data_IF_517837387956
#
_entry.id   IF_517837387956
#
_cell.length_a   1.000
_cell.length_b   1.000
_cell.length_c   1.000
_cell.angle_alpha   90.00
_cell.angle_beta   90.00
_cell.angle_gamma   90.00
#
_symmetry.space_group_name_H-M   'P 1'
#
loop_
_entity.id
_entity.type
_entity.pdbx_description
1 polymer ?
#
# COMPACT_ATOMS: atom_id res chain seq x y z
N UNK A 1 73.34 27.38 -14.25
CA UNK A 1 73.33 28.61 -13.38
C UNK A 1 72.01 28.24 -12.75
N UNK A 2 72.00 27.73 -11.68
CA UNK A 2 71.71 28.08 -10.46
C UNK A 2 70.38 28.16 -10.17
N UNK A 3 70.12 26.92 -9.68
CA UNK A 3 70.14 27.15 -8.06
C UNK A 3 68.80 27.67 -6.91
N UNK A 4 67.74 26.66 -6.51
CA UNK A 4 67.75 26.59 -4.82
C UNK A 4 66.36 25.51 -4.78
N UNK A 5 66.06 24.80 -4.14
CA UNK A 5 66.01 24.38 -3.03
C UNK A 5 65.29 25.08 -1.75
N UNK A 6 64.08 24.40 -1.56
CA UNK A 6 63.29 24.81 -0.74
C UNK A 6 62.18 23.84 -0.13
N UNK A 7 62.27 22.90 -0.07
CA UNK A 7 62.14 22.28 1.77
C UNK A 7 60.50 22.35 2.15
N UNK A 8 59.92 21.53 2.28
CA UNK A 8 59.43 21.61 4.00
C UNK A 8 57.79 21.51 3.33
N UNK A 9 57.16 20.20 3.81
CA UNK A 9 56.80 19.73 5.11
C UNK A 9 55.22 19.47 4.98
N UNK A 10 54.90 18.44 5.31
CA UNK A 10 53.93 18.46 6.20
C UNK A 10 52.15 17.72 5.60
N UNK A 11 51.89 16.83 5.10
CA UNK A 11 50.80 16.68 5.72
C UNK A 11 49.53 17.16 6.03
N UNK A 12 48.34 17.52 5.33
CA UNK A 12 47.33 17.32 6.10
C UNK A 12 46.19 16.25 5.01
N UNK A 13 45.64 15.16 5.89
CA UNK A 13 44.72 14.52 6.12
C UNK A 13 43.41 15.51 5.57
N UNK A 14 43.11 15.95 4.09
CA UNK A 14 41.52 15.87 4.10
C UNK A 14 40.33 15.27 4.62
N UNK A 15 40.17 15.13 5.91
CA UNK A 15 38.77 14.49 6.37
C UNK A 15 37.60 15.03 5.34
N UNK A 16 37.09 13.77 4.48
CA UNK A 16 35.64 14.05 3.76
C UNK A 16 34.84 13.90 5.17
N UNK A 17 34.54 15.57 5.45
CA UNK A 17 33.03 16.04 5.98
C UNK A 17 32.42 15.79 5.09
N UNK A 18 31.50 14.32 5.92
CA UNK A 18 30.42 14.15 5.28
C UNK A 18 29.17 15.41 5.50
N UNK A 19 28.68 16.30 4.81
CA UNK A 19 27.74 16.88 4.75
C UNK A 19 26.88 16.01 5.08
N UNK A 20 26.26 15.69 6.12
CA UNK A 20 24.94 15.37 6.65
C UNK A 20 24.17 16.45 5.85
N UNK A 21 23.41 15.95 5.15
CA UNK A 21 22.46 17.11 4.28
C UNK A 21 21.13 16.85 4.83
N UNK A 22 20.84 16.84 5.97
CA UNK A 22 19.45 17.45 6.63
C UNK A 22 18.48 18.05 5.75
N UNK A 23 17.93 17.20 5.23
CA UNK A 23 16.53 17.17 4.62
C UNK A 23 15.78 18.49 4.85
N UNK A 24 16.19 19.91 4.26
CA UNK A 24 14.96 21.07 5.01
C UNK A 24 13.83 20.36 4.61
N UNK A 25 12.99 19.42 5.84
CA UNK A 25 11.66 19.02 5.88
C UNK A 25 11.08 20.56 5.73
N UNK A 26 10.66 21.41 4.97
CA UNK A 26 9.69 22.46 4.95
C UNK A 26 8.61 21.97 6.07
N UNK A 27 8.62 22.55 7.35
CA UNK A 27 7.52 22.23 8.24
C UNK A 27 5.92 22.93 8.04
N UNK A 28 6.01 21.95 7.28
CA UNK A 28 4.28 22.10 6.60
C UNK A 28 3.37 21.75 8.02
N UNK A 29 2.64 23.00 8.01
CA UNK A 29 2.04 22.96 10.11
C UNK A 29 0.98 21.87 9.20
N UNK A 30 1.19 20.60 9.89
CA UNK A 30 -0.09 19.66 9.96
C UNK A 30 -1.23 20.78 10.36
N UNK A 31 -2.43 21.56 9.93
CA UNK A 31 -3.07 22.24 10.66
C UNK A 31 -4.02 20.88 11.83
N UNK A 32 -3.53 21.18 12.99
CA UNK A 32 -4.04 21.04 14.20
C UNK A 32 -5.39 21.24 14.48
N UNK A 33 -6.71 20.80 15.02
CA UNK A 33 -7.85 21.37 15.40
C UNK A 33 -7.45 22.54 16.64
N UNK A 34 -7.70 23.31 16.59
CA UNK A 34 -7.46 24.47 17.99
C UNK A 34 -8.85 24.09 19.35
N UNK A 35 -9.77 23.52 18.72
CA UNK A 35 -10.12 22.76 19.65
C UNK A 35 -10.32 20.35 19.60
N UNK A 36 -10.40 20.87 21.18
CA UNK A 36 -10.28 19.08 21.69
C UNK A 36 -10.87 18.53 20.91
N UNK A 37 -10.49 17.23 20.34
CA UNK A 37 -11.40 15.83 20.16
C UNK A 37 -12.23 15.65 20.77
N UNK A 38 -12.64 15.53 22.18
CA UNK A 38 -13.79 15.46 22.85
C UNK A 38 -14.91 16.10 23.12
N UNK A 39 -14.63 17.84 22.30
CA UNK A 39 -15.62 18.54 22.30
C UNK A 39 -16.49 18.31 21.06
N UNK A 40 -15.42 18.01 19.97
CA UNK A 40 -16.52 17.54 18.86
C UNK A 40 -17.10 16.28 18.57
N UNK A 41 -16.41 15.23 19.16
CA UNK A 41 -16.81 14.02 19.10
C UNK A 41 -17.07 12.89 20.22
N UNK A 42 -17.28 12.35 20.08
CA UNK A 42 -17.90 10.62 20.85
C UNK A 42 -17.19 9.56 20.45
N UNK A 43 -16.43 8.50 21.12
CA UNK A 43 -15.90 7.70 21.24
C UNK A 43 -17.09 6.65 21.20
N UNK A 44 -17.17 5.70 20.65
CA UNK A 44 -17.49 4.19 20.77
C UNK A 44 -17.26 2.69 21.02
N UNK A 45 -17.63 2.20 19.91
CA UNK A 45 -17.11 0.63 20.14
C UNK A 45 -15.44 0.94 19.92
N UNK A 46 -14.86 0.13 20.02
CA UNK A 46 -13.46 -0.45 19.43
C UNK A 46 -13.72 -1.74 18.04
N UNK A 47 -13.22 -0.31 17.58
CA UNK A 47 -12.97 -1.06 15.89
C UNK A 47 -12.36 -2.22 15.36
N UNK A 48 -10.60 -2.19 16.24
CA UNK A 48 -9.33 -2.79 16.05
C UNK A 48 -8.25 -2.44 16.90
N UNK A 49 -7.16 -2.71 17.12
CA UNK A 49 -5.85 -2.39 17.79
C UNK A 49 -5.05 -2.59 16.72
N UNK A 50 -4.10 -1.82 16.78
CA UNK A 50 -3.07 -2.30 15.76
C UNK A 50 -1.61 -2.21 17.38
N UNK A 51 -0.39 -2.05 16.02
CA UNK A 51 1.03 -1.79 17.27
C UNK A 51 1.33 -0.74 18.59
N UNK A 52 0.90 0.12 18.05
CA UNK A 52 0.42 1.78 18.79
C UNK A 52 -0.15 2.46 18.61
N UNK A 53 -1.68 1.60 17.79
CA UNK A 53 -2.36 2.47 17.94
C UNK A 53 -4.45 1.60 18.21
N UNK A 54 -5.14 2.46 18.65
CA UNK A 54 -6.33 1.84 19.02
C UNK A 54 -7.29 2.57 17.72
N UNK A 55 -8.30 1.82 16.89
CA UNK A 55 -9.57 2.47 15.83
C UNK A 55 -10.62 2.04 16.64
N UNK A 56 -11.30 3.19 16.59
CA UNK A 56 -12.77 3.13 17.51
C UNK A 56 -13.61 4.20 16.25
N UNK A 57 -15.21 3.56 16.66
CA UNK A 57 -15.91 4.14 16.15
C UNK A 57 -16.38 5.74 16.89
N UNK A 58 -16.87 6.51 16.30
CA UNK A 58 -16.86 7.77 16.92
C UNK A 58 -17.79 8.50 16.07
N UNK A 59 -18.60 9.22 16.87
CA UNK A 59 -20.16 10.16 16.45
C UNK A 59 -19.77 11.56 16.13
N UNK A 60 -19.55 12.59 15.96
CA UNK A 60 -19.99 13.32 15.57
C UNK A 60 -20.78 13.96 16.01
N UNK A 61 -20.54 14.86 17.07
CA UNK A 61 -21.18 15.22 18.20
C UNK A 61 -22.50 16.49 17.48
N UNK A 62 -22.46 17.03 16.48
CA UNK A 62 -23.47 18.15 15.59
C UNK A 62 -24.02 17.30 14.60
N UNK A 63 -23.41 16.58 13.64
CA UNK A 63 -24.41 15.87 12.63
C UNK A 63 -24.56 14.50 12.87
N UNK A 64 -24.05 14.10 13.93
CA UNK A 64 -24.21 12.53 14.29
C UNK A 64 -23.83 11.61 13.49
N UNK A 65 -23.02 12.22 12.34
CA UNK A 65 -21.85 10.98 11.43
C UNK A 65 -21.11 10.26 11.87
N UNK A 66 -20.96 9.09 11.88
CA UNK A 66 -20.17 7.75 12.28
C UNK A 66 -18.87 8.41 11.39
N UNK A 67 -18.13 7.92 12.18
CA UNK A 67 -16.58 8.17 11.62
C UNK A 67 -15.46 6.75 12.41
N UNK A 68 -14.68 6.74 11.93
CA UNK A 68 -13.64 5.76 12.26
C UNK A 68 -12.37 6.96 12.65
N UNK A 69 -11.83 6.82 14.22
CA UNK A 69 -10.60 7.51 14.59
C UNK A 69 -9.80 6.13 15.49
N UNK A 70 -8.74 6.77 14.69
CA UNK A 70 -7.02 6.34 15.22
C UNK A 70 -6.84 6.73 15.97
N UNK A 71 -6.76 6.45 17.74
CA UNK A 71 -5.98 6.79 18.49
C UNK A 71 -4.34 6.37 18.70
N UNK A 72 -3.65 7.20 18.89
CA UNK A 72 -2.28 6.74 19.06
C UNK A 72 -2.09 7.53 20.44
N UNK A 73 -1.37 7.17 21.22
CA UNK A 73 -0.89 7.46 22.93
C UNK A 73 0.83 8.18 22.04
N UNK A 74 0.90 9.17 22.68
CA UNK A 74 2.59 9.81 22.37
C UNK A 74 3.00 9.17 22.77
N UNK A 75 3.26 8.73 23.73
CA UNK A 75 4.38 8.20 25.61
C UNK A 75 5.31 6.82 24.92
N UNK A 76 4.59 6.00 24.05
CA UNK A 76 5.73 4.85 23.54
C UNK A 76 6.14 5.57 21.97
N UNK A 77 5.79 6.66 21.57
CA UNK A 77 6.47 7.06 20.10
C UNK A 77 8.11 7.14 20.23
N UNK A 78 9.10 7.12 19.76
CA UNK A 78 10.21 7.58 19.40
C UNK A 78 9.62 8.45 18.51
N UNK A 79 11.40 9.78 18.09
CA UNK A 79 10.38 11.23 17.19
C UNK A 79 10.72 10.45 15.61
N UNK A 80 11.17 9.32 15.47
CA UNK A 80 11.26 8.86 13.89
C UNK A 80 9.50 8.01 13.97
N UNK A 81 8.93 7.82 15.10
CA UNK A 81 7.46 7.33 14.84
C UNK A 81 6.44 8.61 14.53
N UNK A 82 6.98 9.32 15.70
CA UNK A 82 6.12 10.52 15.13
C UNK A 82 6.40 11.36 14.39
N UNK A 83 7.22 11.45 13.11
CA UNK A 83 7.91 11.92 12.30
C UNK A 83 6.84 11.25 10.68
N UNK A 84 7.09 10.26 11.51
CA UNK A 84 6.12 8.92 10.14
C UNK A 84 4.78 8.98 10.16
N UNK A 85 4.46 9.26 11.75
CA UNK A 85 2.86 9.72 11.68
C UNK A 85 2.65 10.96 11.01
N UNK A 86 2.80 12.18 11.36
CA UNK A 86 2.89 13.34 10.81
C UNK A 86 3.10 13.40 9.41
N UNK A 87 4.09 12.39 8.38
CA UNK A 87 3.88 12.32 7.13
C UNK A 87 2.68 11.66 6.61
N UNK A 88 2.31 10.45 7.55
CA UNK A 88 0.94 10.04 7.08
C UNK A 88 -0.44 11.04 7.35
N UNK A 89 -0.08 11.75 7.99
CA UNK A 89 -0.97 12.69 8.08
C UNK A 89 -1.27 13.81 6.84
N UNK A 90 0.09 14.23 6.69
CA UNK A 90 0.31 15.56 5.44
C UNK A 90 -0.27 14.46 4.53
N UNK A 91 0.38 13.60 4.02
CA UNK A 91 0.01 12.61 2.56
C UNK A 91 -2.01 12.71 2.54
N UNK A 92 -2.28 12.23 3.68
CA UNK A 92 -3.61 12.19 3.59
C UNK A 92 -4.51 13.24 3.25
N UNK A 93 -4.20 14.22 4.21
CA UNK A 93 -4.44 15.57 4.12
C UNK A 93 -4.70 16.34 2.54
N UNK A 94 -3.77 15.71 1.61
CA UNK A 94 -3.93 16.20 0.56
C UNK A 94 -4.49 15.52 -1.06
N UNK A 95 -4.84 14.17 -0.59
CA UNK A 95 -5.73 12.83 -1.54
C UNK A 95 -7.41 13.63 -1.05
N UNK A 96 -7.63 14.07 -2.03
CA UNK A 96 -9.25 13.45 -2.30
C UNK A 96 -9.75 12.73 -3.20
N UNK A 97 -10.20 11.66 -3.12
CA UNK A 97 -10.54 10.52 -4.28
C UNK A 97 -11.42 9.45 -3.97
N UNK A 98 -12.36 9.57 -4.72
CA UNK A 98 -13.71 8.42 -3.95
C UNK A 98 -12.87 6.97 -3.30
N UNK A 99 -12.33 6.47 -4.48
CA UNK A 99 -11.13 5.66 -4.03
C UNK A 99 -10.56 5.59 -3.10
N UNK A 100 -10.01 6.70 -2.34
CA UNK A 100 -9.05 6.70 -1.08
C UNK A 100 -9.88 6.98 0.12
N UNK A 101 -9.44 6.11 1.43
CA UNK A 101 -10.15 6.63 2.81
C UNK A 101 -9.52 8.29 3.16
N UNK A 102 -10.87 9.09 3.41
CA UNK A 102 -10.48 10.30 3.54
C UNK A 102 -10.70 10.73 5.04
N UNK A 103 -9.25 11.59 5.39
CA UNK A 103 -9.04 11.95 6.68
C UNK A 103 -10.09 13.23 6.61
N UNK A 104 -10.86 13.29 7.55
CA UNK A 104 -11.72 14.67 7.88
C UNK A 104 -11.14 15.54 8.81
N UNK A 105 -10.48 15.05 9.94
CA UNK A 105 -9.79 16.12 11.15
C UNK A 105 -7.84 14.89 11.21
N UNK A 106 -8.17 15.89 12.10
CA UNK A 106 -6.93 15.56 12.59
C UNK A 106 -6.37 16.34 14.31
N UNK A 107 -5.89 15.59 14.81
CA UNK A 107 -6.22 16.33 16.50
C UNK A 107 -4.75 15.90 16.94
N UNK A 108 -3.89 16.60 17.59
CA UNK A 108 -2.51 17.07 18.22
C UNK A 108 -3.03 17.62 19.66
N UNK A 109 -2.97 16.17 20.38
CA UNK A 109 -3.25 16.58 21.96
C UNK A 109 -2.02 16.41 22.59
N UNK A 110 -2.16 16.85 24.01
CA UNK A 110 -0.51 16.91 24.88
C UNK A 110 -0.17 14.84 24.86
N UNK A 111 -1.22 14.08 24.42
CA UNK A 111 -0.88 12.85 25.41
C UNK A 111 -1.09 11.85 23.72
N UNK A 112 -2.39 12.93 23.00
CA UNK A 112 -3.27 11.55 22.43
C UNK A 112 -2.53 12.21 20.23
N UNK A 113 -2.51 11.46 19.95
CA UNK A 113 -3.09 12.01 18.28
C UNK A 113 -4.42 11.23 17.66
N UNK A 114 -5.16 11.87 17.47
CA UNK A 114 -6.68 11.24 16.61
C UNK A 114 -6.64 11.85 15.43
N UNK A 115 -6.67 10.64 14.37
CA UNK A 115 -6.94 11.19 12.85
C UNK A 115 -8.51 10.39 13.02
N UNK A 116 -9.29 10.96 12.58
CA UNK A 116 -10.72 10.45 12.54
C UNK A 116 -10.84 10.46 10.39
N UNK A 117 -11.46 9.56 10.26
CA UNK A 117 -11.53 9.01 8.94
C UNK A 117 -12.54 8.33 8.44
N UNK A 118 -12.78 8.08 7.11
CA UNK A 118 -14.32 7.43 7.10
C UNK A 118 -14.17 5.70 7.39
N UNK A 119 -15.61 5.73 7.61
CA UNK A 119 -15.95 4.62 8.33
C UNK A 119 -16.25 3.44 7.39
N UNK A 120 -15.54 2.93 7.62
CA UNK A 120 -15.84 1.40 6.70
C UNK A 120 -15.78 -0.14 6.97
N UNK A 121 -17.06 -0.08 6.82
CA UNK A 121 -17.79 -1.56 7.50
C UNK A 121 -17.72 -2.63 6.20
N UNK A 122 -17.96 -2.46 4.83
CA UNK A 122 -17.68 -3.56 4.39
C UNK A 122 -16.56 -4.75 4.38
N UNK A 123 -15.59 -4.78 4.80
CA UNK A 123 -14.53 -5.64 5.06
C UNK A 123 -13.61 -5.77 3.80
N UNK A 124 -12.90 -6.37 3.98
CA UNK A 124 -11.71 -6.84 3.21
C UNK A 124 -12.44 -7.30 1.95
N UNK A 125 -12.02 -6.65 0.69
CA UNK A 125 -12.19 -7.41 -0.53
C UNK A 125 -12.12 -8.41 -1.07
N UNK A 126 -10.87 -8.78 -0.75
CA UNK A 126 -10.36 -10.00 -1.13
C UNK A 126 -10.73 -11.25 -0.44
N UNK A 127 -10.91 -11.03 0.46
CA UNK A 127 -12.17 -11.90 1.70
C UNK A 127 -13.50 -11.72 1.25
N UNK A 128 -14.16 -11.20 1.09
CA UNK A 128 -15.38 -10.70 0.01
C UNK A 128 -15.61 -11.65 -1.19
N UNK A 129 -14.76 -11.39 -1.84
CA UNK A 129 -14.56 -12.11 -3.48
C UNK A 129 -14.30 -13.26 -2.99
N UNK A 130 -13.83 -14.13 -2.03
CA UNK A 130 -13.29 -15.43 -1.58
C UNK A 130 -14.83 -16.06 -1.08
N UNK A 131 -15.84 -15.47 -0.97
CA UNK A 131 -17.02 -15.85 -0.25
C UNK A 131 -18.05 -15.72 -1.54
N UNK A 132 -17.82 -15.10 -2.76
CA UNK A 132 -18.95 -15.20 -4.01
C UNK A 132 -18.96 -16.57 -4.71
N UNK A 133 -20.42 -17.00 -4.80
CA UNK A 133 -20.76 -17.99 -5.36
C UNK A 133 -20.05 -17.82 -7.07
N UNK A 134 -20.03 -16.81 -7.75
CA UNK A 134 -19.40 -16.62 -8.92
C UNK A 134 -18.21 -15.44 -9.12
N UNK A 135 -17.38 -15.32 -9.90
CA UNK A 135 -16.59 -14.47 -9.83
C UNK A 135 -15.85 -14.86 -11.54
N UNK A 136 -15.85 -13.76 -12.08
CA UNK A 136 -15.02 -13.45 -13.79
C UNK A 136 -14.09 -12.94 -14.06
N UNK A 137 -13.11 -13.28 -14.97
CA UNK A 137 -11.67 -12.05 -15.05
C UNK A 137 -12.39 -10.74 -15.53
N UNK A 138 -13.80 -10.38 -15.78
CA UNK A 138 -14.41 -9.04 -15.96
C UNK A 138 -14.28 -8.34 -14.92
N UNK A 139 -14.97 -8.90 -13.69
CA UNK A 139 -14.51 -8.19 -12.25
C UNK A 139 -13.57 -8.20 -11.82
N UNK A 140 -12.60 -9.12 -12.01
CA UNK A 140 -11.35 -8.81 -11.54
C UNK A 140 -10.84 -7.48 -12.49
N UNK A 141 -10.85 -7.49 -13.62
CA UNK A 141 -10.71 -6.48 -14.54
C UNK A 141 -11.30 -5.17 -14.17
N UNK A 142 -12.21 -4.96 -13.32
CA UNK A 142 -13.07 -3.35 -13.45
C UNK A 142 -12.49 -3.26 -11.82
N UNK A 143 -12.31 -4.21 -10.87
CA UNK A 143 -11.63 -3.74 -9.64
C UNK A 143 -9.95 -3.23 -9.86
N UNK A 144 -9.55 -3.91 -10.82
CA UNK A 144 -7.90 -3.52 -11.14
C UNK A 144 -7.89 -1.96 -11.88
N UNK A 145 -9.07 -1.60 -12.54
CA UNK A 145 -8.76 -0.60 -13.17
C UNK A 145 -9.45 0.61 -12.18
N UNK A 146 -10.20 0.50 -11.14
CA UNK A 146 -10.44 1.25 -10.42
C UNK A 146 -9.28 1.28 -9.41
N UNK A 147 -8.18 -0.18 -9.14
CA UNK A 147 -7.00 0.66 -8.44
C UNK A 147 -5.98 0.97 -9.19
N UNK A 148 -5.94 0.98 -10.25
CA UNK A 148 -5.08 1.56 -11.20
C UNK A 148 -5.35 3.04 -11.75
N UNK A 149 -6.35 3.75 -11.32
CA UNK A 149 -6.80 5.08 -11.47
C UNK A 149 -6.66 5.47 -10.22
N UNK A 150 -6.74 4.87 -9.17
CA UNK A 150 -6.77 5.69 -7.88
C UNK A 150 -5.20 5.46 -7.52
N UNK A 151 -3.89 4.29 -7.82
CA UNK A 151 -2.72 4.67 -7.74
C UNK A 151 -2.55 5.52 -8.75
N UNK A 152 -2.70 5.94 -10.16
CA UNK A 152 -2.29 7.17 -11.12
C UNK A 152 -2.37 8.37 -9.98
N UNK A 153 -3.63 8.22 -9.85
CA UNK A 153 -3.82 10.18 -8.94
C UNK A 153 -2.89 10.55 -8.24
N UNK A 154 -2.49 9.12 -7.10
CA UNK A 154 -1.32 9.30 -6.25
C UNK A 154 -0.24 9.66 -6.79
N UNK A 155 -0.12 8.89 -7.73
CA UNK A 155 1.34 9.34 -8.57
C UNK A 155 1.28 10.55 -9.37
N UNK A 156 0.64 10.80 -9.57
CA UNK A 156 0.33 12.39 -10.15
C UNK A 156 0.82 13.08 -9.09
N UNK A 157 0.48 13.00 -7.65
CA UNK A 157 1.16 14.12 -6.88
C UNK A 157 1.98 13.91 -6.52
N UNK A 158 2.44 13.01 -6.82
CA UNK A 158 4.05 12.19 -6.67
C UNK A 158 4.41 11.62 -5.47
N UNK A 159 3.21 10.87 -5.28
CA UNK A 159 3.12 9.97 -3.85
C UNK A 159 2.82 8.50 -4.06
N UNK A 160 3.81 8.09 -4.01
CA UNK A 160 4.05 6.33 -3.55
C UNK A 160 3.69 5.91 -2.42
N UNK A 161 2.68 4.61 -2.33
CA UNK A 161 1.94 3.59 -1.53
C UNK A 161 3.08 2.97 -1.19
N UNK A 162 3.71 2.52 -1.51
CA UNK A 162 4.92 1.10 -1.18
C UNK A 162 4.27 -0.04 -0.58
N UNK A 163 2.57 -0.06 -0.22
CA UNK A 163 2.61 -1.34 0.83
C UNK A 163 1.07 -1.87 0.27
N UNK A 164 0.87 -1.92 -1.34
CA UNK A 164 -0.23 -2.00 -1.67
C UNK A 164 -0.34 -3.63 -1.12
N UNK A 165 -1.47 -4.13 -0.88
CA UNK A 165 -1.49 -5.21 -0.45
C UNK A 165 -3.22 -5.60 -0.16
N UNK A 166 -4.02 -7.31 -0.32
CA UNK A 166 -5.26 -7.65 -0.32
C UNK A 166 -5.99 -6.75 0.91
N UNK A 167 -5.39 -6.76 2.36
CA UNK A 167 -5.75 -6.12 3.35
C UNK A 167 -6.11 -4.66 3.72
N UNK A 168 -5.23 -3.55 2.43
CA UNK A 168 -5.40 -1.89 2.14
C UNK A 168 -6.81 -1.81 1.24
N UNK A 169 -7.36 -2.79 0.56
CA UNK A 169 -7.88 -2.70 -0.29
C UNK A 169 -9.54 -3.15 0.68
N UNK A 170 -10.47 -2.02 0.77
CA UNK A 170 -11.64 -2.26 1.36
C UNK A 170 -12.91 -1.85 0.91
N UNK A 171 -13.82 -2.88 1.00
CA UNK A 171 -15.12 -2.66 0.46
C UNK A 171 -16.16 -1.12 1.15
N UNK A 172 -16.52 -0.43 0.88
CA UNK A 172 -17.29 0.43 1.64
C UNK A 172 -18.67 -0.39 2.42
N UNK A 173 -19.28 -1.12 1.72
CA UNK A 173 -20.73 -1.43 2.22
C UNK A 173 -20.38 -2.51 1.98
N UNK A 174 -21.28 -3.70 2.85
CA UNK A 174 -21.96 -4.79 2.71
C UNK A 174 -22.83 -5.33 0.85
N UNK A 175 -23.17 -4.25 0.60
CA UNK A 175 -23.82 -4.41 -0.43
C UNK A 175 -23.26 -4.07 -2.05
N UNK A 176 -22.31 -3.13 -1.36
CA UNK A 176 -21.62 -3.52 -3.31
C UNK A 176 -20.11 -3.32 -2.81
N UNK A 177 -19.96 -4.75 -3.73
CA UNK A 177 -18.27 -5.20 -4.02
C UNK A 177 -17.88 -4.15 -5.30
N UNK A 178 -18.20 -2.95 -5.66
CA UNK A 178 -17.71 -2.06 -6.57
C UNK A 178 -17.11 -0.98 -6.08
N UNK A 179 -17.69 -0.71 -4.70
CA UNK A 179 -17.27 0.56 -4.30
C UNK A 179 -16.28 0.56 -2.88
N UNK A 180 -14.85 0.39 -3.80
CA UNK A 180 -13.79 0.02 -2.80
C UNK A 180 -13.03 0.97 -2.47
N UNK A 181 -12.50 0.94 -1.00
CA UNK A 181 -11.39 1.92 -1.13
C UNK A 181 -9.81 1.76 -0.78
N UNK A 182 -8.96 2.06 -0.74
CA UNK A 182 -7.57 2.41 -0.69
C UNK A 182 -7.18 2.71 0.64
N UNK A 183 -6.62 2.39 1.48
CA UNK A 183 -6.40 2.69 2.82
C UNK A 183 -5.01 2.12 3.43
N UNK A 184 -4.68 2.68 4.59
CA UNK A 184 -3.00 2.62 4.64
C UNK A 184 -1.84 3.15 4.07
N UNK A 185 -1.97 4.65 4.40
CA UNK A 185 -0.86 5.20 4.45
C UNK A 185 0.63 5.24 5.32
N UNK A 186 0.33 4.27 5.71
CA UNK A 186 1.43 4.88 6.85
C UNK A 186 2.82 4.53 6.29
N UNK A 187 3.25 3.57 5.34
CA UNK A 187 4.18 3.75 4.36
C UNK A 187 4.37 4.70 3.00
N UNK A 188 3.44 5.56 2.78
CA UNK A 188 3.40 5.75 1.80
C UNK A 188 4.43 7.48 1.92
N UNK A 189 5.09 8.06 0.79
CA UNK A 189 6.19 8.89 0.58
C UNK A 189 5.80 9.75 -0.52
N UNK A 190 6.13 10.83 -0.61
CA UNK A 190 6.24 11.88 -1.65
C UNK A 190 7.43 11.83 -2.04
N UNK A 191 8.32 11.20 -3.29
CA UNK A 191 8.86 11.82 -4.40
C UNK A 191 9.40 13.35 -4.46
N UNK A 192 10.37 13.44 -4.15
CA UNK A 192 11.42 14.40 -4.57
C UNK A 192 12.28 14.53 -6.02
N UNK A 193 12.48 13.36 -6.27
CA UNK A 193 12.97 13.11 -7.76
C UNK A 193 12.07 11.81 -8.33
N UNK A 194 12.58 11.34 -9.65
CA UNK A 194 12.03 10.11 -9.99
C UNK A 194 12.20 8.92 -9.34
N UNK A 195 13.22 8.86 -8.83
CA UNK A 195 13.58 7.36 -7.63
C UNK A 195 14.32 8.20 -6.66
N UNK A 196 13.68 8.90 -5.54
CA UNK A 196 14.76 9.14 -4.68
C UNK A 196 14.16 8.70 -2.83
N UNK A 197 13.23 7.45 -3.35
CA UNK A 197 13.04 6.65 -1.95
C UNK A 197 14.23 5.46 -1.58
N UNK A 198 14.62 5.35 -0.82
CA UNK A 198 15.95 3.89 -0.30
C UNK A 198 15.11 3.40 0.98
N UNK A 199 14.33 3.63 1.28
CA UNK A 199 13.45 3.22 2.82
C UNK A 199 13.61 1.66 2.21
N UNK A 200 13.91 0.79 2.78
CA UNK A 200 13.35 -0.82 2.71
C UNK A 200 12.04 -1.02 3.49
N UNK A 201 10.75 -1.39 3.02
CA UNK A 201 9.35 -1.17 3.83
C UNK A 201 8.51 -1.87 2.64
N UNK A 202 7.42 -2.76 2.95
CA UNK A 202 6.04 -3.01 2.28
C UNK A 202 6.35 -4.74 3.25
N UNK A 203 5.13 -5.09 2.58
CA UNK A 203 4.90 -6.62 2.80
C UNK A 203 5.14 -7.80 2.08
N UNK A 204 6.28 -8.86 2.79
CA UNK A 204 6.38 -9.50 2.13
C UNK A 204 5.32 -10.59 1.46
N UNK A 205 6.34 -10.73 -0.11
CA UNK A 205 5.56 -10.92 -1.36
C UNK A 205 4.51 -10.14 -2.12
N UNK A 206 4.72 -8.88 -1.67
CA UNK A 206 3.87 -8.05 -2.25
C UNK A 206 5.31 -6.76 -2.64
N UNK A 207 6.11 -6.66 -2.35
CA UNK A 207 7.36 -6.21 -2.52
C UNK A 207 8.08 -5.64 -3.82
N UNK A 208 8.75 -5.31 -4.87
CA UNK A 208 8.87 -5.21 -5.61
C UNK A 208 10.73 -5.40 -5.70
N UNK A 209 11.21 -6.34 -6.74
CA UNK A 209 13.42 -6.08 -6.22
C UNK A 209 13.51 -5.48 -6.33
N UNK A 210 13.72 -4.40 -6.90
CA UNK A 210 14.48 -3.02 -6.30
C UNK A 210 14.57 -2.98 -4.66
N UNK A 211 13.60 -2.94 -4.14
CA UNK A 211 13.37 -2.43 -2.51
C UNK A 211 14.50 -3.41 -1.99
N UNK A 212 14.26 -5.08 -2.41
CA UNK A 212 14.46 -5.91 -1.81
C UNK A 212 16.05 -6.07 -2.34
N UNK A 213 16.68 -5.56 -3.29
CA UNK A 213 17.98 -5.21 -3.99
C UNK A 213 18.54 -3.69 -3.21
N UNK A 214 18.02 -3.41 -2.31
CA UNK A 214 18.65 -1.97 -1.60
C UNK A 214 18.81 -0.73 -2.96
N UNK A 215 18.64 -0.64 -3.91
CA UNK A 215 18.24 0.20 -4.96
C UNK A 215 17.46 1.13 -4.72
N UNK A 216 17.93 2.61 -5.33
CA UNK A 216 17.20 4.10 -5.39
C UNK A 216 15.37 3.83 -6.06
N UNK A 217 14.37 3.89 -5.58
CA UNK A 217 12.98 3.42 -6.29
C UNK A 217 12.35 4.49 -6.15
N UNK A 218 11.12 4.26 -7.14
CA UNK A 218 10.30 5.35 -7.31
C UNK A 218 8.25 4.78 -7.51
N UNK A 219 7.58 4.86 -7.92
CA UNK A 219 6.37 5.14 -8.79
C UNK A 219 6.24 3.26 -9.25
N UNK A 220 7.69 2.42 -9.64
CA UNK A 220 7.50 1.85 -10.46
C UNK A 220 7.31 0.45 -9.14
N UNK A 221 7.29 0.29 -7.76
CA UNK A 221 7.01 -0.56 -7.06
C UNK A 221 5.76 -0.84 -6.86
N UNK A 222 4.89 0.47 -6.72
CA UNK A 222 3.35 0.07 -6.64
C UNK A 222 3.01 -0.59 -7.92
N UNK A 223 3.43 -0.11 -9.19
CA UNK A 223 2.88 -1.06 -10.09
C UNK A 223 3.44 -2.89 -10.34
N UNK A 224 4.50 -3.09 -9.61
CA UNK A 224 4.84 -4.26 -9.22
C UNK A 224 3.64 -5.06 -8.22
N UNK A 225 3.43 -4.55 -7.00
CA UNK A 225 2.47 -4.92 -6.43
C UNK A 225 0.98 -4.94 -7.00
N UNK A 226 0.46 -4.49 -8.27
CA UNK A 226 -0.23 -4.55 -8.39
C UNK A 226 -0.58 -5.63 -9.49
N UNK A 227 -0.05 -6.12 -10.27
CA UNK A 227 0.86 -7.20 -10.49
C UNK A 227 0.11 -8.51 -9.73
N UNK A 228 1.05 -8.49 -8.67
CA UNK A 228 0.67 -9.51 -7.50
C UNK A 228 -0.62 -9.42 -7.28
N UNK A 229 -1.25 -8.07 -6.66
CA UNK A 229 -2.76 -8.64 -6.63
C UNK A 229 -3.29 -8.87 -7.67
N UNK A 230 -3.40 -8.32 -8.98
CA UNK A 230 -4.31 -8.96 -10.12
C UNK A 230 -4.22 -10.23 -10.17
N UNK A 231 -2.59 -11.23 -10.09
CA UNK A 231 -2.02 -12.47 -10.21
C UNK A 231 -2.99 -13.49 -9.27
N UNK A 232 -3.22 -12.74 -7.80
CA UNK A 232 -3.88 -12.85 -6.76
C UNK A 232 -5.37 -13.22 -7.34
N UNK A 233 -6.39 -12.13 -7.82
CA UNK A 233 -7.52 -12.13 -8.04
C UNK A 233 -7.92 -13.07 -9.19
N UNK A 234 -6.97 -13.05 -10.00
CA UNK A 234 -7.15 -14.27 -10.97
C UNK A 234 -6.80 -15.64 -11.05
N UNK A 235 -5.87 -15.88 -10.56
CA UNK A 235 -5.13 -17.14 -10.00
C UNK A 235 -5.74 -17.83 -8.74
N UNK A 236 -6.00 -17.28 -7.66
CA UNK A 236 -6.20 -17.73 -6.66
C UNK A 236 -5.20 -17.73 -5.68
N UNK A 237 -4.34 -17.40 -5.65
CA UNK A 237 -2.87 -17.82 -5.47
C UNK A 237 -1.63 -17.01 -5.59
N UNK A 238 -0.47 -16.67 -4.82
CA UNK A 238 -0.05 -15.37 -4.89
C UNK A 238 1.33 -15.79 -6.04
N UNK A 239 1.75 -14.95 -7.01
CA UNK A 239 3.04 -15.51 -7.68
C UNK A 239 4.06 -16.07 -7.54
N UNK A 240 4.70 -15.42 -6.40
CA UNK A 240 5.65 -15.81 -5.18
C UNK A 240 5.27 -16.40 -4.03
N UNK A 241 5.75 -17.41 -3.77
CA UNK A 241 5.66 -18.06 -2.80
C UNK A 241 6.42 -19.10 -2.35
N UNK A 242 7.06 -18.92 -0.45
CA UNK A 242 7.73 -20.20 -0.10
C UNK A 242 7.60 -19.85 1.32
N UNK A 243 8.25 -20.78 1.86
CA UNK A 243 8.04 -20.92 3.84
C UNK A 243 8.95 -20.33 4.31
N UNK A 244 10.27 -20.06 3.46
CA UNK A 244 11.33 -19.37 3.94
C UNK A 244 11.44 -17.91 3.01
N UNK A 245 12.25 -17.14 4.22
CA UNK A 245 11.83 -15.50 3.47
C UNK A 245 12.88 -15.58 2.60
N UNK A 246 14.14 -16.13 2.63
CA UNK A 246 15.31 -15.71 1.93
C UNK A 246 15.03 -16.71 0.68
N UNK A 247 14.53 -17.37 0.18
CA UNK A 247 14.08 -17.72 -0.70
C UNK A 247 13.01 -17.06 -1.43
N UNK A 248 11.79 -16.79 -1.15
CA UNK A 248 11.09 -16.08 -1.56
C UNK A 248 11.70 -14.43 -1.61
N UNK A 249 12.51 -13.95 -1.28
CA UNK A 249 13.29 -12.77 -1.94
C UNK A 249 13.53 -13.51 -3.00
N UNK A 250 14.46 -14.28 -3.28
CA UNK A 250 15.26 -14.58 -4.34
C UNK A 250 14.44 -15.01 -5.44
N UNK A 251 13.28 -15.88 -4.94
CA UNK A 251 12.11 -16.42 -6.39
C UNK A 251 11.74 -14.30 -6.84
N UNK A 252 11.56 -13.22 -5.57
CA UNK A 252 11.22 -12.31 -6.42
C UNK A 252 12.01 -11.67 -7.11
N UNK A 253 13.05 -11.20 -6.87
CA UNK A 253 14.65 -10.94 -7.33
C UNK A 253 14.36 -11.54 -8.96
N UNK A 254 14.05 -12.54 -8.95
CA UNK A 254 14.51 -13.20 -9.99
C UNK A 254 13.25 -13.28 -11.07
N UNK A 255 12.10 -12.34 -10.60
CA UNK A 255 11.02 -12.65 -11.24
C UNK A 255 9.93 -13.58 -11.92
N UNK A 256 10.51 -14.57 -11.24
CA UNK A 256 10.48 -16.31 -11.81
C UNK A 256 8.94 -16.72 -11.18
N UNK A 257 7.97 -16.58 -11.89
CA UNK A 257 6.21 -17.62 -11.63
C UNK A 257 5.99 -18.02 -12.73
N UNK A 258 4.74 -18.64 -12.75
CA UNK A 258 4.48 -19.59 -13.73
C UNK A 258 2.68 -19.36 -13.69
N UNK A 259 2.15 -19.37 -15.06
CA UNK A 259 0.52 -19.69 -15.01
C UNK A 259 0.12 -21.04 -14.90
N UNK A 260 0.11 -21.62 -14.09
CA UNK A 260 -0.56 -23.18 -14.04
C UNK A 260 -1.70 -23.43 -14.77
N UNK A 261 -1.59 -24.43 -15.95
CA UNK A 261 -2.73 -24.53 -16.63
C UNK A 261 -3.96 -24.97 -15.74
N UNK A 262 -4.08 -25.59 -14.94
CA UNK A 262 -5.27 -25.81 -14.12
C UNK A 262 -5.97 -24.79 -13.70
N UNK A 263 -5.44 -23.46 -13.55
CA UNK A 263 -5.86 -22.11 -13.02
C UNK A 263 -6.23 -21.12 -14.12
N UNK A 264 -5.35 -21.40 -15.10
CA UNK A 264 -5.19 -20.19 -15.96
C UNK A 264 -5.17 -20.89 -17.38
N UNK A 265 -5.88 -22.02 -17.37
CA UNK A 265 -6.05 -22.28 -19.10
C UNK A 265 -7.40 -21.51 -19.37
N UNK A 266 -8.48 -20.63 -18.35
CA UNK A 266 -9.21 -20.41 -19.09
C UNK A 266 -9.12 -18.48 -18.67
N UNK A 267 -8.30 -18.02 -18.37
CA UNK A 267 -7.64 -16.57 -18.54
C UNK A 267 -7.49 -16.24 -19.65
N UNK A 268 -7.58 -15.09 -20.30
CA UNK A 268 -7.74 -14.23 -21.40
C UNK A 268 -5.64 -14.52 -21.88
N UNK A 269 -5.30 -13.97 -23.02
CA UNK A 269 -3.48 -13.87 -23.16
C UNK A 269 -3.85 -12.81 -22.41
N UNK A 270 -4.30 -11.34 -23.29
CA UNK A 270 -4.29 -10.11 -22.42
C UNK A 270 -4.27 -9.82 -20.95
N UNK A 271 -5.09 -10.60 -20.27
CA UNK A 271 -5.05 -10.85 -18.58
C UNK A 271 -3.38 -11.33 -18.55
N UNK A 272 -2.97 -12.33 -18.57
CA UNK A 272 -1.60 -13.03 -18.55
C UNK A 272 -0.39 -11.68 -18.90
N UNK A 273 -0.49 -11.03 -20.14
CA UNK A 273 0.39 -10.15 -20.72
C UNK A 273 0.45 -8.76 -20.04
N UNK A 274 -0.94 -8.47 -19.00
CA UNK A 274 -1.10 -7.21 -18.64
C UNK A 274 -0.41 -7.79 -16.98
N UNK A 275 -0.74 -8.90 -16.73
CA UNK A 275 0.59 -9.47 -15.38
C UNK A 275 1.67 -9.52 -15.92
N UNK A 276 2.49 -10.01 -16.75
CA UNK A 276 3.96 -9.55 -17.22
C UNK A 276 4.46 -8.34 -17.50
N UNK A 277 3.43 -7.60 -17.74
CA UNK A 277 4.00 -5.84 -18.12
C UNK A 277 4.39 -5.49 -16.86
N UNK A 278 3.66 -5.83 -15.75
CA UNK A 278 3.72 -5.22 -13.61
C UNK A 278 4.90 -6.43 -13.19
N UNK A 279 4.75 -7.48 -14.14
CA UNK A 279 5.84 -8.46 -13.22
C UNK A 279 7.30 -8.39 -13.56
N UNK A 280 7.19 -6.67 -14.44
CA UNK A 280 8.94 -7.23 -14.90
C UNK A 280 9.77 -6.35 -14.13
N UNK A 281 10.95 -7.39 -13.58
CA UNK A 281 11.96 -7.31 -13.16
C UNK A 281 12.64 -5.16 -12.90
N UNK A 282 13.02 -5.19 -14.38
CA UNK A 282 13.38 -3.90 -14.50
C UNK A 282 12.44 -3.11 -14.48
N UNK A 283 12.99 -2.23 -13.35
CA UNK A 283 11.73 -0.88 -13.25
C UNK A 283 11.52 0.34 -14.38
N UNK A 284 12.87 0.19 -15.12
CA UNK A 284 12.35 1.04 -16.23
C UNK A 284 11.86 0.56 -17.30
N UNK A 285 11.46 -0.99 -17.57
CA UNK A 285 10.79 -1.45 -18.52
C UNK A 285 9.15 -2.03 -18.55
N UNK A 286 9.42 -2.02 -16.71
CA UNK A 286 7.97 -1.93 -15.93
C UNK A 286 7.19 -1.02 -16.31
N UNK A 287 5.93 -1.46 -16.81
CA UNK A 287 4.80 -0.26 -17.14
C UNK A 287 4.38 0.60 -16.00
N UNK A 288 4.40 1.91 -16.61
CA UNK A 288 3.46 3.26 -15.64
C UNK A 288 1.77 2.76 -15.42
N UNK A 289 1.76 3.52 -14.75
CA UNK A 289 0.16 3.44 -14.26
C UNK A 289 -0.50 4.29 -15.58
N UNK A 290 0.22 4.82 -16.24
CA UNK A 290 -0.54 5.99 -17.41
C UNK A 290 -0.64 4.76 -18.11
N UNK A 291 0.49 3.87 -18.53
CA UNK A 291 0.59 3.15 -20.34
C UNK A 291 -0.40 1.64 -19.93
N UNK A 292 -0.40 1.57 -18.50
CA UNK A 292 -0.64 0.07 -18.46
C UNK A 292 -2.47 0.27 -18.21
N UNK A 293 -3.13 1.62 -17.71
CA UNK A 293 -4.01 2.13 -17.94
C UNK A 293 -4.92 2.33 -19.81
N UNK A 294 -3.74 1.88 -20.78
CA UNK A 294 -4.42 1.83 -22.14
C UNK A 294 -3.90 0.14 -22.77
N UNK A 295 -3.57 -0.54 -21.55
CA UNK A 295 -3.21 -2.15 -22.21
C UNK A 295 -4.77 -2.88 -22.48
N UNK A 296 -4.38 -3.12 -23.34
CA UNK A 296 -5.57 -4.06 -24.48
C UNK A 296 -6.53 -4.92 -23.54
N UNK A 297 -6.10 -5.40 -22.12
CA UNK A 297 -6.68 -6.11 -21.12
C UNK A 297 -7.76 -5.48 -20.45
N UNK A 298 -7.32 -4.00 -20.17
CA UNK A 298 -7.92 -2.46 -19.73
C UNK A 298 -9.27 -2.25 -20.27
N UNK A 299 -8.59 -1.40 -21.75
CA UNK A 299 -9.62 -1.22 -22.01
C UNK A 299 -10.76 -1.99 -23.13
N UNK A 300 -10.03 -3.20 -23.31
CA UNK A 300 -11.24 -3.88 -24.29
C UNK A 300 -12.54 -4.10 -23.10
N UNK A 301 -13.80 -3.99 -24.05
CA UNK A 301 -15.13 -4.04 -24.08
C UNK A 301 -15.56 -4.97 -23.38
N UNK A 302 -16.11 -5.11 -22.47
CA UNK A 302 -16.77 -6.20 -20.90
C UNK A 302 -17.56 -6.82 -22.00
N UNK A 303 -18.21 -7.00 -22.80
CA UNK A 303 -18.74 -8.31 -23.83
C UNK A 303 -17.83 -8.85 -24.64
N UNK A 304 -16.24 -8.74 -24.64
CA UNK A 304 -15.19 -9.16 -25.11
C UNK A 304 -14.53 -9.82 -24.26
N UNK A 305 -14.10 -9.78 -22.75
CA UNK A 305 -13.90 -10.44 -21.67
C UNK A 305 -14.67 -11.04 -21.37
N UNK A 306 -14.61 -12.92 -21.64
CA UNK A 306 -15.21 -14.31 -21.16
C UNK A 306 -15.53 -13.84 -20.18
N UNK A 307 -17.23 -13.93 -19.54
CA UNK A 307 -17.77 -13.91 -18.63
C UNK A 307 -17.42 -15.94 -18.20
N UNK A 308 -16.45 -16.05 -17.73
CA UNK A 308 -16.12 -17.86 -18.01
C UNK A 308 -16.58 -17.65 -16.36
N UNK A 309 -16.73 -17.96 -15.52
CA UNK A 309 -16.56 -18.47 -14.35
C UNK A 309 -15.25 -18.74 -13.68
N UNK A 310 -14.70 -18.41 -12.91
CA UNK A 310 -13.36 -18.80 -12.18
C UNK A 310 -13.57 -19.20 -10.66
N UNK A 311 -14.48 -20.34 -10.60
CA UNK A 311 -15.03 -21.05 -9.33
C UNK A 311 -13.57 -22.07 -8.93
N UNK A 312 -12.85 -22.31 -9.78
CA UNK A 312 -11.88 -23.25 -9.25
C UNK A 312 -10.85 -22.23 -8.68
N UNK A 313 -10.45 -21.03 -9.33
CA UNK A 313 -9.72 -19.88 -8.52
C UNK A 313 -10.18 -19.55 -7.26
N UNK A 314 -11.46 -19.29 -7.38
CA UNK A 314 -12.03 -19.08 -6.17
C UNK A 314 -12.48 -19.75 -5.19
N UNK A 315 -11.75 -21.28 -5.01
CA UNK A 315 -12.00 -22.38 -4.67
C UNK A 315 -10.05 -22.40 -3.65
N UNK A 316 -8.67 -21.71 -4.90
CA UNK A 316 -7.75 -21.41 -4.36
C UNK A 316 -8.05 -19.90 -3.62
N UNK A 317 -8.56 -19.34 -4.09
CA UNK A 317 -8.40 -17.75 -3.14
C UNK A 317 -9.13 -18.48 -1.55
N UNK A 318 -10.32 -18.77 -1.44
CA UNK A 318 -10.45 -19.34 0.08
C UNK A 318 -9.51 -19.38 1.00
N UNK A 319 -8.77 -20.75 0.18
CA UNK A 319 -7.93 -20.92 1.01
C UNK A 319 -6.47 -20.75 1.35
N UNK A 320 -5.90 -19.84 0.53
CA UNK A 320 -4.85 -19.27 0.82
C UNK A 320 -5.60 -18.04 1.51
N UNK A 321 -6.88 -17.04 1.74
CA UNK A 321 -7.33 -16.52 2.99
C UNK A 321 -7.34 -17.16 3.99
N UNK A 322 -7.99 -18.44 3.76
CA UNK A 322 -7.95 -19.11 5.50
C UNK A 322 -6.60 -19.63 5.97
N UNK A 323 -5.36 -20.22 5.30
CA UNK A 323 -4.22 -20.21 5.53
C UNK A 323 -3.87 -19.00 5.95
N UNK A 324 -3.45 -17.74 5.75
CA UNK A 324 -3.09 -16.12 5.93
C UNK A 324 -3.50 -15.84 7.55
N UNK A 325 -5.30 -16.04 7.33
CA UNK A 325 -5.86 -16.01 8.88
C UNK A 325 -5.26 -17.40 10.04
N UNK A 326 -5.05 -18.01 9.07
CA UNK A 326 -4.61 -19.58 10.21
C UNK A 326 -3.21 -18.75 10.99
N UNK A 327 -2.25 -18.67 10.00
CA UNK A 327 -1.00 -18.17 10.06
C UNK A 327 -0.61 -16.65 11.04
N UNK A 328 -1.99 -15.83 11.06
CA UNK A 328 -2.06 -14.24 11.61
C UNK A 328 -2.48 -15.26 12.90
N UNK A 329 -3.15 -15.95 13.41
CA UNK A 329 -3.56 -16.63 14.81
C UNK A 329 -2.44 -17.20 15.25
N UNK A 330 -2.13 -17.80 14.56
CA UNK A 330 -0.94 -18.87 15.36
C UNK A 330 0.30 -17.52 15.83
N UNK A 331 0.27 -16.39 15.38
CA UNK A 331 1.27 -15.46 15.80
C UNK A 331 0.78 -14.43 16.78
N UNK A 332 -0.09 -14.85 17.20
CA UNK A 332 -1.14 -14.38 19.00
C UNK A 332 -1.53 -12.86 18.20
N UNK A 333 -1.64 -12.50 17.17
CA UNK A 333 -2.51 -11.58 16.51
C UNK A 333 -4.33 -11.63 16.61
N UNK A 334 -4.48 -12.52 17.43
CA UNK A 334 -5.85 -12.42 18.26
C UNK A 334 -6.41 -11.11 18.49
N UNK A 335 -6.77 -10.20 17.93
CA UNK A 335 -7.75 -9.44 17.94
C UNK A 335 -8.76 -9.45 17.08
N UNK A 336 -10.23 -9.07 17.20
CA UNK A 336 -11.46 -9.01 16.49
C UNK A 336 -10.49 -7.89 15.14
N UNK A 337 -10.28 -8.59 14.07
CA UNK A 337 -10.22 -7.48 13.25
C UNK A 337 -10.99 -6.85 12.01
N UNK A 338 -11.53 -5.70 13.12
CA UNK A 338 -11.71 -4.57 12.34
C UNK A 338 -10.56 -3.96 11.87
N UNK A 339 -10.79 -3.89 10.74
CA UNK A 339 -9.25 -3.13 10.02
C UNK A 339 -9.08 -1.84 10.66
N UNK A 340 -7.47 -2.36 10.99
CA UNK A 340 -6.95 -1.17 11.71
C UNK A 340 -5.81 -0.91 10.68
N UNK A 341 -5.91 0.63 10.21
CA UNK A 341 -5.09 1.20 9.35
C UNK A 341 -3.59 1.05 10.26
#
# INVERSE_FOLDING_TARGET
RAARLGTGSAGAMLGEEYHDEHDQFDHLHVSSRSVAFDEEYTLGQELGTGAMSVVRMAEHKHSGRRLAVKCIAKEPLNLDDEAALLQEVNILQKLDHPNIVKLHAFFDEPTMFYLVMDLIEGGELFERIAQKEFYSEKEARDLILILLQTIKYCHDLGIVHRDLKPENLLCVSYDDDSSIKLCDFGFAAKLTGTRSLHQLCGTPGYVAPEILNRQPYGKEVDMWSIGVLTYILLGGYPPFYDDDHEQLYERIKAGVYEFHDDFWCKISYEAKDFINALLTVDPDARGAASDVLQHPWIIQDGENIKGTSLQSNLKELKQFQAKKRFKAAAKGVLGHRVYVW
#
